data_IF_047868997891
#
_entry.id   IF_047868997891
#
_cell.length_a   1.000
_cell.length_b   1.000
_cell.length_c   1.000
_cell.angle_alpha   90.00
_cell.angle_beta   90.00
_cell.angle_gamma   90.00
#
_symmetry.space_group_name_H-M   'P 1'
#
loop_
_entity.id
_entity.type
_entity.pdbx_description
1 polymer ?
#
# COMPACT_ATOMS: atom_id res chain seq x y z
N UNK A 1 17.45 -8.89 3.98
CA UNK A 1 16.45 -10.42 4.32
C UNK A 1 15.76 -11.24 3.60
N UNK A 2 15.54 -12.09 3.39
CA UNK A 2 14.46 -12.96 2.64
C UNK A 2 13.17 -12.73 3.52
N UNK A 3 11.92 -13.13 2.31
CA UNK A 3 10.77 -13.05 3.09
C UNK A 3 9.81 -13.82 1.78
N UNK A 4 8.97 -14.91 2.07
CA UNK A 4 7.83 -15.70 1.57
C UNK A 4 6.84 -15.27 1.81
N UNK A 5 6.13 -14.93 1.16
CA UNK A 5 4.20 -14.97 1.96
C UNK A 5 3.56 -15.58 0.77
N UNK A 6 2.14 -16.34 0.81
CA UNK A 6 1.73 -17.11 0.79
C UNK A 6 0.21 -16.60 0.75
N UNK A 7 -0.30 -16.75 0.27
CA UNK A 7 -2.32 -16.89 0.46
C UNK A 7 -2.74 -17.52 -0.51
N UNK A 8 -3.66 -18.13 -0.14
CA UNK A 8 -4.79 -18.90 -0.34
C UNK A 8 -6.11 -18.79 -0.16
N UNK A 9 -7.01 -18.28 -1.01
CA UNK A 9 -7.98 -17.69 -1.49
C UNK A 9 -9.07 -18.56 -0.88
N UNK A 10 -8.93 -20.14 -0.55
CA UNK A 10 -10.06 -21.28 -0.39
C UNK A 10 -10.57 -21.50 -1.78
N UNK A 11 -11.80 -22.38 -1.69
CA UNK A 11 -12.37 -22.99 -2.83
C UNK A 11 -13.59 -22.38 -2.70
N UNK A 12 -13.47 -21.98 -4.32
CA UNK A 12 -14.86 -20.75 -4.88
C UNK A 12 -16.10 -21.59 -5.26
N UNK A 13 -17.34 -21.83 -5.38
CA UNK A 13 -18.42 -22.43 -6.27
C UNK A 13 -18.16 -21.56 -7.72
N UNK A 14 -17.51 -22.62 -8.51
CA UNK A 14 -18.58 -21.53 -10.32
C UNK A 14 -19.97 -22.10 -10.29
N UNK A 15 -20.47 -21.34 -11.28
CA UNK A 15 -21.92 -21.23 -11.32
C UNK A 15 -22.26 -20.49 -12.97
N UNK A 16 -23.10 -21.05 -13.57
CA UNK A 16 -23.43 -20.73 -15.07
C UNK A 16 -23.96 -19.76 -15.10
N UNK A 17 -24.46 -18.85 -15.78
CA UNK A 17 -25.45 -18.05 -16.70
C UNK A 17 -27.14 -18.05 -15.71
N UNK A 18 -27.47 -18.98 -15.77
CA UNK A 18 -28.77 -19.56 -15.36
C UNK A 18 -28.45 -20.16 -13.63
N UNK A 19 -27.58 -19.72 -12.88
CA UNK A 19 -27.01 -20.01 -11.45
C UNK A 19 -27.07 -21.33 -11.48
N UNK A 20 -26.81 -22.46 -12.05
CA UNK A 20 -26.18 -23.72 -11.30
C UNK A 20 -25.01 -23.89 -11.49
N UNK A 21 -24.28 -24.63 -10.24
CA UNK A 21 -22.99 -24.87 -9.74
C UNK A 21 -22.30 -26.26 -10.96
N UNK A 22 -21.00 -25.39 -11.46
CA UNK A 22 -20.62 -25.80 -12.27
C UNK A 22 -19.29 -26.49 -11.89
N UNK A 23 -18.67 -26.12 -11.02
CA UNK A 23 -17.01 -26.46 -11.03
C UNK A 23 -16.45 -25.75 -9.92
N UNK A 24 -15.80 -26.26 -8.50
CA UNK A 24 -14.93 -25.69 -7.86
C UNK A 24 -14.05 -25.31 -8.35
N UNK A 25 -13.28 -24.02 -7.91
CA UNK A 25 -11.61 -23.49 -8.17
C UNK A 25 -11.06 -23.13 -6.99
N UNK A 26 -9.88 -22.61 -7.59
CA UNK A 26 -8.70 -22.11 -5.92
C UNK A 26 -8.17 -21.15 -6.50
N UNK A 27 -7.77 -20.25 -5.76
CA UNK A 27 -6.77 -19.28 -5.63
C UNK A 27 -5.92 -19.00 -4.90
N UNK A 28 -4.19 -19.00 -5.49
CA UNK A 28 -3.56 -18.95 -4.59
C UNK A 28 -2.35 -17.85 -5.24
N UNK A 29 -1.76 -17.02 -4.07
CA UNK A 29 -0.46 -15.77 -4.33
C UNK A 29 0.56 -16.28 -3.63
N UNK A 30 1.50 -16.59 -4.48
CA UNK A 30 2.88 -16.49 -3.50
C UNK A 30 3.73 -15.26 -3.81
N UNK A 31 4.56 -14.85 -2.75
CA UNK A 31 5.21 -13.93 -3.46
C UNK A 31 6.79 -14.09 -2.39
N UNK A 32 8.29 -14.09 -3.41
CA UNK A 32 9.65 -14.44 -2.75
C UNK A 32 9.80 -13.01 -2.83
N UNK A 33 10.39 -12.40 -1.47
CA UNK A 33 11.14 -11.23 -1.27
C UNK A 33 12.31 -11.72 -1.09
N UNK A 34 13.62 -10.80 -1.25
CA UNK A 34 15.17 -10.54 -1.33
C UNK A 34 15.57 -9.22 -1.30
N UNK A 35 15.67 -8.81 0.39
CA UNK A 35 16.46 -6.99 0.11
C UNK A 35 17.66 -6.70 1.02
N UNK A 36 17.88 -6.18 0.63
CA UNK A 36 19.52 -5.21 1.11
C UNK A 36 19.01 -3.76 1.68
N UNK A 37 19.55 -3.33 2.72
CA UNK A 37 19.55 -1.94 3.21
C UNK A 37 21.04 -1.82 4.06
N UNK A 38 21.34 -0.84 2.91
CA UNK A 38 22.68 -0.26 3.33
C UNK A 38 22.61 1.38 4.15
N UNK A 39 23.70 1.67 5.48
CA UNK A 39 24.16 3.13 5.64
C UNK A 39 24.73 3.61 4.61
N UNK A 40 24.22 4.30 4.41
CA UNK A 40 25.68 5.40 3.92
C UNK A 40 26.93 6.06 4.66
N UNK A 41 27.80 5.72 4.59
CA UNK A 41 28.89 6.17 5.21
C UNK A 41 28.96 7.82 5.90
N UNK A 42 29.34 8.05 7.00
CA UNK A 42 29.46 9.58 7.43
C UNK A 42 28.22 9.83 7.44
N UNK A 43 27.13 9.53 7.33
CA UNK A 43 25.83 10.40 7.14
C UNK A 43 24.77 9.31 7.70
N UNK A 44 23.73 10.07 8.41
CA UNK A 44 22.64 9.36 9.20
C UNK A 44 21.65 9.19 8.13
N UNK A 45 21.69 8.11 7.18
CA UNK A 45 20.95 8.05 5.69
C UNK A 45 20.99 6.38 5.90
N UNK A 46 20.11 5.79 5.24
CA UNK A 46 19.72 4.38 4.97
C UNK A 46 19.31 4.20 3.66
N UNK A 47 19.95 3.65 2.89
CA UNK A 47 19.10 3.42 1.60
C UNK A 47 18.64 1.21 0.94
N UNK A 48 17.89 1.20 1.20
CA UNK A 48 17.39 -0.10 1.14
C UNK A 48 16.69 -0.62 -0.35
N UNK A 49 16.57 -1.62 -0.92
CA UNK A 49 16.03 -2.48 -2.48
C UNK A 49 15.98 -3.39 -1.75
N UNK A 50 14.28 -3.96 -2.38
CA UNK A 50 13.95 -5.53 -2.06
C UNK A 50 13.42 -5.80 -3.54
N UNK A 51 13.89 -7.07 -4.01
CA UNK A 51 13.44 -7.16 -5.60
C UNK A 51 12.27 -8.75 -4.75
N UNK A 52 11.54 -8.41 -5.30
CA UNK A 52 10.33 -9.26 -5.67
C UNK A 52 9.78 -10.22 -6.89
N UNK A 53 9.18 -11.56 -6.58
CA UNK A 53 8.94 -12.43 -7.41
C UNK A 53 7.31 -13.17 -7.15
N UNK A 54 6.73 -12.52 -7.89
CA UNK A 54 5.12 -12.43 -7.43
C UNK A 54 4.48 -14.02 -8.83
N UNK A 55 3.83 -14.67 -7.62
CA UNK A 55 3.00 -16.08 -8.76
C UNK A 55 1.92 -15.96 -8.07
N UNK A 56 0.58 -15.88 -8.59
CA UNK A 56 -0.58 -15.75 -9.11
C UNK A 56 -1.20 -16.76 -9.59
N UNK A 57 -2.42 -17.93 -8.97
CA UNK A 57 -2.78 -18.95 -9.63
C UNK A 57 -4.53 -18.44 -9.23
N UNK A 58 -4.64 -18.63 -10.57
CA UNK A 58 -6.66 -18.44 -10.48
C UNK A 58 -7.02 -19.73 -11.42
N UNK A 59 -8.22 -20.80 -10.56
CA UNK A 59 -8.22 -21.76 -11.19
C UNK A 59 -7.88 -22.42 -12.34
N UNK A 60 -7.46 -22.31 -13.58
CA UNK A 60 -6.46 -22.98 -14.33
C UNK A 60 -5.06 -21.97 -15.19
N UNK A 61 -5.53 -20.70 -14.53
CA UNK A 61 -4.77 -19.68 -14.81
C UNK A 61 -3.94 -19.32 -14.00
N UNK A 62 -2.46 -19.13 -14.42
CA UNK A 62 -0.94 -19.03 -13.97
C UNK A 62 -0.45 -17.25 -14.40
N UNK A 63 -0.41 -16.28 -13.61
CA UNK A 63 0.33 -14.98 -13.67
C UNK A 63 1.38 -15.41 -12.56
N UNK A 64 2.77 -14.22 -13.84
CA UNK A 64 3.99 -13.98 -13.08
C UNK A 64 4.70 -12.75 -13.41
N UNK A 65 4.75 -12.00 -12.17
CA UNK A 65 5.50 -10.67 -11.88
C UNK A 65 6.56 -10.51 -11.12
N UNK A 66 7.27 -9.59 -11.53
CA UNK A 66 8.42 -9.08 -11.22
C UNK A 66 8.24 -7.42 -10.72
N UNK A 67 8.69 -7.10 -9.61
CA UNK A 67 8.81 -6.06 -8.95
C UNK A 67 9.89 -5.57 -7.83
N UNK A 68 10.44 -4.35 -7.53
CA UNK A 68 11.29 -4.11 -6.70
C UNK A 68 10.72 -2.84 -5.78
N UNK A 69 10.85 -2.33 -4.81
CA UNK A 69 10.91 -1.73 -3.52
C UNK A 69 12.25 -0.88 -3.54
N UNK A 70 12.06 0.43 -3.55
CA UNK A 70 12.77 1.35 -3.13
C UNK A 70 12.76 2.09 -1.98
N UNK A 71 13.90 2.35 -0.98
CA UNK A 71 13.11 2.68 0.39
C UNK A 71 14.45 3.49 0.62
N UNK A 72 13.98 5.09 1.46
CA UNK A 72 15.38 5.77 1.70
C UNK A 72 15.08 6.40 3.32
N UNK A 73 15.84 6.46 3.91
CA UNK A 73 15.65 6.99 5.42
C UNK A 73 16.23 7.93 5.73
N UNK A 74 16.01 8.62 6.39
CA UNK A 74 16.82 9.71 6.83
C UNK A 74 16.56 9.90 8.70
N UNK A 75 17.65 10.09 9.53
CA UNK A 75 17.55 9.82 10.91
C UNK A 75 18.16 11.12 11.24
N UNK A 76 17.50 11.64 11.70
CA UNK A 76 18.21 13.20 12.34
C UNK A 76 18.16 12.73 13.67
N UNK A 77 19.07 12.22 14.67
CA UNK A 77 19.81 12.12 15.52
C UNK A 77 19.30 13.02 16.58
N UNK A 78 20.06 14.47 16.01
CA UNK A 78 19.75 15.43 17.00
C UNK A 78 18.27 15.92 17.55
N UNK A 79 17.75 15.92 16.50
CA UNK A 79 16.50 16.85 16.91
C UNK A 79 14.94 14.94 17.07
N UNK A 80 15.54 13.84 17.18
CA UNK A 80 15.08 12.82 17.20
C UNK A 80 13.93 12.48 16.09
N UNK A 81 14.00 12.91 14.57
CA UNK A 81 13.17 12.91 14.06
C UNK A 81 13.77 12.21 12.60
N UNK A 82 12.68 11.48 12.39
CA UNK A 82 13.14 10.24 10.91
C UNK A 82 12.10 10.47 10.28
N UNK A 83 13.02 11.15 8.98
CA UNK A 83 11.95 10.94 7.58
C UNK A 83 12.67 10.01 6.62
N UNK A 84 11.15 9.58 5.89
CA UNK A 84 11.23 8.00 4.97
C UNK A 84 10.73 8.54 3.69
N UNK A 85 10.93 7.57 2.79
CA UNK A 85 10.09 7.66 1.38
C UNK A 85 10.35 6.22 1.19
N UNK A 86 9.25 5.89 0.48
CA UNK A 86 9.50 4.28 -0.48
C UNK A 86 8.67 4.54 -1.72
N UNK A 87 9.43 4.16 -2.36
CA UNK A 87 8.73 3.80 -3.62
C UNK A 87 8.32 1.79 -3.86
N UNK A 88 6.87 1.50 -3.81
CA UNK A 88 6.59 -0.18 -3.71
C UNK A 88 6.22 -0.36 -5.09
N UNK A 89 6.70 -1.98 -5.21
CA UNK A 89 5.83 -2.10 -6.66
C UNK A 89 6.37 -1.56 -8.26
N UNK A 90 7.79 -0.96 -8.11
CA UNK A 90 8.16 -0.59 -9.12
C UNK A 90 8.72 -2.04 -9.97
N UNK A 91 7.48 -2.06 -11.06
CA UNK A 91 7.50 -3.88 -12.13
C UNK A 91 6.78 -4.11 -12.59
N UNK A 92 6.76 -5.15 -13.62
CA UNK A 92 5.91 -5.30 -14.19
C UNK A 92 5.10 -6.77 -14.20
N UNK A 93 4.44 -7.28 -14.70
CA UNK A 93 3.78 -8.58 -14.78
C UNK A 93 4.54 -9.10 -15.73
N UNK A 94 5.43 -10.22 -15.84
CA UNK A 94 5.95 -11.29 -17.00
C UNK A 94 5.26 -12.01 -17.52
N UNK A 95 4.32 -12.99 -16.70
CA UNK A 95 3.20 -13.49 -17.89
C UNK A 95 1.49 -13.06 -17.33
N UNK A 96 1.11 -12.86 -18.41
CA UNK A 96 -0.27 -12.65 -17.65
C UNK A 96 -1.24 -13.88 -17.68
N UNK A 97 -2.30 -13.56 -16.75
CA UNK A 97 -3.33 -14.69 -17.22
C UNK A 97 -3.81 -15.14 -17.98
N UNK A 98 -4.05 -13.99 -19.10
CA UNK A 98 -4.56 -14.21 -20.24
C UNK A 98 -4.24 -13.06 -21.35
N UNK A 99 -4.46 -12.78 -22.47
CA UNK A 99 -3.58 -11.54 -23.35
C UNK A 99 -3.25 -9.96 -22.70
N UNK A 100 -3.62 -9.96 -21.37
CA UNK A 100 -3.71 -8.83 -21.14
C UNK A 100 -3.17 -8.66 -20.53
N UNK A 101 -1.87 -7.52 -20.09
CA UNK A 101 -1.17 -7.53 -19.25
C UNK A 101 -1.62 -6.14 -18.48
N UNK A 102 -1.60 -6.57 -16.98
CA UNK A 102 -2.16 -5.78 -15.96
C UNK A 102 -0.70 -5.32 -15.36
N UNK A 103 -1.31 -3.70 -14.74
CA UNK A 103 -0.07 -2.70 -14.22
C UNK A 103 -0.13 -3.13 -12.82
N UNK A 104 1.47 -3.46 -12.01
CA UNK A 104 1.33 -3.66 -10.68
C UNK A 104 1.00 -2.69 -10.01
N UNK A 105 0.75 -2.51 -8.66
CA UNK A 105 -0.06 -1.60 -8.29
C UNK A 105 1.30 -0.73 -7.31
N UNK A 106 1.75 0.41 -8.27
CA UNK A 106 2.83 1.12 -7.79
C UNK A 106 2.38 1.90 -6.78
N UNK A 107 3.20 2.07 -5.39
CA UNK A 107 3.17 3.02 -4.65
C UNK A 107 3.76 3.99 -4.30
N UNK A 108 3.75 5.27 -4.26
CA UNK A 108 4.76 6.52 -3.48
C UNK A 108 4.27 6.97 -2.76
N UNK A 109 5.17 6.34 -1.39
CA UNK A 109 4.69 7.19 0.32
C UNK A 109 5.64 7.69 1.15
N UNK A 110 5.49 9.03 1.70
CA UNK A 110 6.49 9.45 2.37
C UNK A 110 6.13 9.97 3.48
N UNK A 111 7.04 10.16 4.81
CA UNK A 111 6.41 10.12 6.10
C UNK A 111 7.58 10.56 7.02
N UNK A 112 7.17 11.23 8.00
CA UNK A 112 7.70 12.04 9.05
C UNK A 112 7.92 11.26 10.68
N UNK A 113 8.41 10.79 11.24
CA UNK A 113 8.21 10.72 12.75
C UNK A 113 9.09 11.13 13.60
N UNK A 114 8.33 11.53 14.76
CA UNK A 114 9.25 12.16 15.89
C UNK A 114 9.06 11.65 17.22
N UNK A 115 10.17 11.52 18.26
CA UNK A 115 9.76 10.97 19.89
C UNK A 115 10.07 12.24 20.01
N UNK A 116 9.25 12.49 20.91
CA UNK A 116 8.94 13.85 22.23
C UNK A 116 10.08 13.68 22.87
N UNK A 117 10.79 14.82 23.61
CA UNK A 117 11.90 14.85 23.95
C UNK A 117 11.14 14.50 25.62
N UNK A 118 10.06 15.02 26.53
CA UNK A 118 9.89 15.18 27.82
C UNK A 118 8.68 13.80 28.02
N UNK A 119 8.43 13.59 26.78
CA UNK A 119 7.02 11.84 27.07
C UNK A 119 7.60 11.03 26.39
N UNK A 120 7.38 9.62 26.59
CA UNK A 120 7.67 8.63 25.94
C UNK A 120 6.52 8.47 24.89
N UNK A 121 6.58 9.23 24.59
CA UNK A 121 5.29 9.29 22.66
C UNK A 121 6.33 9.77 21.82
N UNK A 122 6.34 8.57 20.55
CA UNK A 122 6.08 8.58 19.19
C UNK A 122 5.37 9.46 17.87
N UNK A 123 4.92 10.44 17.66
CA UNK A 123 3.99 10.65 16.72
C UNK A 123 4.52 10.26 15.41
N UNK A 124 4.03 10.38 14.52
CA UNK A 124 3.95 9.61 12.97
C UNK A 124 3.43 10.37 12.05
N UNK A 125 3.37 10.91 10.69
CA UNK A 125 2.32 11.33 10.31
C UNK A 125 3.20 10.83 8.71
N UNK A 126 2.26 9.81 8.00
CA UNK A 126 2.28 9.11 6.38
C UNK A 126 1.61 9.97 5.39
N UNK A 127 2.18 10.08 4.25
CA UNK A 127 1.50 10.59 3.04
C UNK A 127 1.85 9.11 2.32
N UNK A 128 0.46 8.57 1.97
CA UNK A 128 0.12 7.39 0.68
C UNK A 128 -0.02 7.70 0.03
N UNK A 129 0.05 6.69 -1.01
CA UNK A 129 -0.32 6.99 -2.37
C UNK A 129 0.63 8.02 -3.13
N UNK A 130 1.50 8.70 -3.63
CA UNK A 130 1.80 10.05 -3.90
C UNK A 130 1.45 10.25 -5.40
N UNK A 131 1.92 8.89 -5.95
CA UNK A 131 1.81 8.70 -7.44
C UNK A 131 0.67 8.49 -8.14
N UNK A 132 -0.55 8.98 -6.95
CA UNK A 132 -1.99 8.92 -7.70
C UNK A 132 -2.84 10.14 -7.07
N UNK A 133 -2.87 11.69 -7.15
CA UNK A 133 -3.33 12.52 -6.40
C UNK A 133 -5.02 11.74 -6.26
N UNK A 134 -5.79 11.46 -7.37
CA UNK A 134 -7.47 11.05 -7.75
C UNK A 134 -7.51 10.24 -6.81
N UNK A 135 -7.64 9.77 -5.26
CA UNK A 135 -8.08 8.79 -4.70
C UNK A 135 -9.29 8.50 -4.50
N UNK A 136 -9.86 10.29 -4.58
CA UNK A 136 -11.54 9.90 -3.99
C UNK A 136 -12.95 9.12 -5.13
N UNK A 137 -13.04 8.65 -4.42
CA UNK A 137 -14.20 8.03 -5.17
C UNK A 137 -15.71 9.09 -4.82
N UNK A 138 -16.22 9.38 -6.14
CA UNK A 138 -17.37 10.01 -6.59
C UNK A 138 -18.40 8.87 -6.38
N UNK A 139 -19.51 8.95 -5.76
CA UNK A 139 -20.51 8.09 -5.45
C UNK A 139 -21.71 8.58 -6.88
N UNK A 140 -22.12 7.35 -8.08
CA UNK A 140 -22.59 8.05 -9.11
C UNK A 140 -23.98 8.16 -8.70
N UNK A 141 -24.31 7.37 -7.47
CA UNK A 141 -25.72 7.36 -7.00
C UNK A 141 -25.90 8.28 -6.23
N UNK A 142 -25.49 9.37 -5.97
CA UNK A 142 -25.79 10.99 -5.68
C UNK A 142 -26.16 11.86 -6.23
N UNK A 143 -26.02 11.49 -7.50
CA UNK A 143 -26.59 12.62 -8.51
C UNK A 143 -27.98 11.98 -9.11
N UNK A 144 -28.91 11.26 -8.86
CA UNK A 144 -29.71 10.75 -8.74
C UNK A 144 -30.85 11.74 -7.78
N UNK A 145 -30.53 12.14 -6.77
CA UNK A 145 -30.85 13.15 -5.66
C UNK A 145 -31.50 14.58 -5.77
N UNK A 146 -31.18 15.18 -7.18
CA UNK A 146 -31.47 16.56 -7.72
C UNK A 146 -32.55 16.47 -8.71
N UNK A 147 -33.71 17.34 -7.90
CA UNK A 147 -34.64 17.24 -8.82
C UNK A 147 -34.97 18.21 -9.98
N UNK A 148 -33.42 18.60 -10.29
CA UNK A 148 -33.15 19.85 -11.33
C UNK A 148 -32.60 19.42 -12.59
N UNK A 149 -32.01 17.85 -12.78
CA UNK A 149 -32.22 17.60 -14.31
C UNK A 149 -30.42 17.74 -14.50
N UNK A 150 -29.90 18.82 -13.15
CA UNK A 150 -28.13 18.49 -13.29
C UNK A 150 -27.44 17.30 -13.18
N UNK A 151 -26.99 16.73 -13.86
CA UNK A 151 -25.56 15.85 -13.63
C UNK A 151 -24.54 16.22 -13.37
N UNK A 152 -24.31 17.23 -12.30
CA UNK A 152 -23.29 18.21 -11.41
C UNK A 152 -22.93 16.59 -10.78
N UNK A 153 -21.97 16.19 -11.26
CA UNK A 153 -20.70 15.11 -11.14
C UNK A 153 -20.02 15.73 -9.34
N UNK A 154 -20.05 15.11 -8.37
CA UNK A 154 -19.60 15.78 -7.20
C UNK A 154 -18.28 15.92 -7.12
N UNK A 155 -18.02 17.26 -7.59
CA UNK A 155 -16.47 17.73 -7.61
C UNK A 155 -15.79 17.36 -6.02
N UNK A 156 -15.31 16.74 -5.68
CA UNK A 156 -14.20 16.25 -4.45
C UNK A 156 -13.63 17.32 -4.45
N UNK A 157 -13.38 17.86 -3.24
CA UNK A 157 -12.93 18.82 -2.78
C UNK A 157 -11.24 19.29 -2.85
N UNK A 158 -10.36 19.23 -3.39
CA UNK A 158 -9.28 19.64 -2.97
C UNK A 158 -8.46 18.73 -1.85
N UNK A 159 -9.09 19.77 -0.86
CA UNK A 159 -8.95 19.34 0.60
C UNK A 159 -9.13 17.59 1.36
N UNK A 160 -10.42 17.57 0.73
CA UNK A 160 -10.72 15.96 1.33
C UNK A 160 -9.92 15.07 0.58
N UNK A 161 -9.36 15.05 -1.11
CA UNK A 161 -8.25 14.83 -1.59
C UNK A 161 -7.35 14.71 -0.92
N UNK A 162 -6.77 15.61 -0.53
CA UNK A 162 -5.35 15.68 0.23
C UNK A 162 -5.58 15.16 1.66
N UNK A 163 -6.27 15.09 1.92
CA UNK A 163 -6.77 14.14 3.63
C UNK A 163 -6.85 12.95 3.52
N UNK A 164 -7.38 12.26 2.30
CA UNK A 164 -7.49 11.48 2.10
C UNK A 164 -6.14 10.26 1.83
N UNK A 165 -4.71 10.92 2.05
CA UNK A 165 -3.76 10.65 1.66
C UNK A 165 -3.08 10.78 2.90
N UNK A 166 -3.47 11.59 4.16
CA UNK A 166 -2.84 11.52 5.41
C UNK A 166 -3.22 10.23 6.26
N UNK A 167 -2.29 9.52 6.76
CA UNK A 167 -2.35 8.24 7.65
C UNK A 167 -1.33 9.53 9.10
N UNK A 168 -2.40 9.18 10.00
CA UNK A 168 -1.28 9.99 11.83
C UNK A 168 -1.71 8.92 12.69
N UNK A 169 -0.39 8.69 13.28
CA UNK A 169 -0.52 7.66 14.17
C UNK A 169 0.68 8.47 15.16
N UNK A 170 0.52 7.48 16.85
CA UNK A 170 1.14 7.58 17.49
C UNK A 170 1.56 6.72 18.28
N UNK A 171 3.20 6.51 19.19
CA UNK A 171 3.42 5.42 19.70
C UNK A 171 3.78 5.99 21.04
N UNK A 172 3.10 5.00 21.99
CA UNK A 172 3.05 5.50 23.67
C UNK A 172 4.06 4.60 23.84
N UNK A 173 5.54 4.70 24.40
CA UNK A 173 6.42 3.81 25.64
C UNK A 173 7.32 3.21 24.52
N UNK A 174 7.80 4.31 23.18
CA UNK A 174 8.30 3.37 21.93
C UNK A 174 10.04 2.79 22.84
N UNK A 175 10.03 3.00 23.67
CA UNK A 175 11.69 2.40 23.91
C UNK A 175 11.71 1.27 24.86
N UNK A 176 9.98 1.01 25.54
CA UNK A 176 9.64 0.13 26.64
C UNK A 176 9.44 -1.72 25.66
N UNK A 177 9.74 -2.18 27.05
CA UNK A 177 9.12 -3.55 27.03
C UNK A 177 7.84 -3.69 26.60
N UNK A 178 6.75 -2.88 26.45
CA UNK A 178 5.20 -2.66 26.68
C UNK A 178 5.73 -1.08 25.71
N UNK A 179 4.41 -1.62 24.43
CA UNK A 179 3.98 -0.39 23.79
C UNK A 179 2.62 -0.01 23.26
N UNK A 180 2.14 0.73 23.02
CA UNK A 180 0.79 0.60 22.57
C UNK A 180 0.97 2.15 21.07
N UNK A 181 -0.11 1.49 20.10
CA UNK A 181 0.36 1.75 18.86
C UNK A 181 -1.21 2.45 18.36
N UNK A 182 -1.60 3.17 18.00
CA UNK A 182 -2.63 4.16 17.51
C UNK A 182 -2.60 4.66 16.40
N UNK A 183 -3.31 4.49 15.32
CA UNK A 183 -3.39 5.08 14.31
C UNK A 183 -4.76 5.44 13.27
N UNK A 184 -5.12 6.83 12.90
CA UNK A 184 -6.10 7.04 11.32
C UNK A 184 -5.73 7.21 10.46
N UNK A 185 -5.98 6.67 9.71
CA UNK A 185 -6.42 7.46 8.07
C UNK A 185 -7.80 7.96 7.98
N UNK A 186 -7.69 8.61 7.18
CA UNK A 186 -8.88 9.87 6.57
C UNK A 186 -9.48 9.12 5.32
N UNK A 187 -8.87 7.65 4.74
CA UNK A 187 -9.49 7.77 3.64
C UNK A 187 -10.88 7.08 3.65
#
# INVERSE_FOLDING_TARGET
>A
HAGISYINYGTFEGRDELGNVTSNFTGSEAALSLGYAYNLPWTDMYVGANAKLISSTLESYNSWGAAVDLGFLYVDVDNDINYGLTVRNLGFQIKPYQDTNEKLPLAIDAGISQLMLHVPIRWHVTLENLQQWNIAFSNPNRAQGSLDGGSEEEKVSFFNNALRHVILGAELFPEKGFNLRLGYNFR
#
